data_IF_978356446521
#
_entry.id   IF_978356446521
#
_cell.length_a   1.000
_cell.length_b   1.000
_cell.length_c   1.000
_cell.angle_alpha   90.00
_cell.angle_beta   90.00
_cell.angle_gamma   90.00
#
_symmetry.space_group_name_H-M   'P 1'
#
loop_
_entity.id
_entity.type
_entity.pdbx_description
1 polymer ?
#
# COMPACT_ATOMS: atom_id res chain seq x y z
N UNK A 1 -2.65 -19.29 2.50
CA UNK A 1 -1.81 -18.35 3.42
C UNK A 1 -1.95 -17.08 3.42
N UNK A 2 -2.60 -15.98 4.53
CA UNK A 2 -2.86 -14.65 4.69
C UNK A 2 -1.46 -14.45 4.49
N UNK A 3 -0.88 -13.52 3.71
CA UNK A 3 0.38 -12.75 4.02
C UNK A 3 0.79 -11.30 4.87
N UNK A 4 -0.66 -11.03 5.69
CA UNK A 4 -0.48 -10.38 6.54
C UNK A 4 0.57 -10.69 7.63
N UNK A 5 -0.04 -12.06 8.30
CA UNK A 5 0.22 -12.79 9.59
C UNK A 5 2.30 -13.21 8.96
N UNK A 6 1.78 -13.52 8.16
CA UNK A 6 3.94 -13.05 7.72
C UNK A 6 4.58 -11.94 7.80
N UNK A 7 3.99 -11.05 7.24
CA UNK A 7 4.80 -9.75 7.35
C UNK A 7 4.31 -9.59 9.12
N UNK A 8 3.21 -10.03 10.06
CA UNK A 8 3.83 -9.97 11.43
C UNK A 8 4.97 -10.28 12.45
N UNK A 9 5.04 -12.06 11.85
CA UNK A 9 6.32 -12.71 12.28
C UNK A 9 7.56 -12.27 11.66
N UNK A 10 7.63 -11.34 10.47
CA UNK A 10 8.72 -11.29 9.73
C UNK A 10 9.13 -9.94 10.65
N UNK A 11 8.19 -8.69 11.12
CA UNK A 11 8.32 -7.48 11.42
C UNK A 11 8.69 -7.80 13.13
N UNK A 12 7.83 -8.22 13.96
CA UNK A 12 7.83 -8.26 15.59
C UNK A 12 8.07 -9.65 16.18
N UNK A 13 8.15 -10.66 15.64
CA UNK A 13 9.11 -12.12 15.90
C UNK A 13 10.24 -12.11 15.20
N UNK A 14 10.86 -11.91 14.52
CA UNK A 14 12.00 -12.09 13.65
C UNK A 14 12.90 -10.37 14.02
N UNK A 15 12.37 -9.55 13.83
CA UNK A 15 13.05 -7.98 13.37
C UNK A 15 12.89 -7.36 14.78
N UNK A 16 11.68 -7.37 15.16
CA UNK A 16 11.46 -6.41 16.61
C UNK A 16 11.34 -5.23 15.99
N UNK A 17 11.06 -5.16 15.27
CA UNK A 17 10.61 -3.71 14.22
C UNK A 17 9.94 -2.78 15.04
N UNK A 18 9.44 -3.38 16.20
CA UNK A 18 8.61 -2.40 17.49
C UNK A 18 9.76 -1.53 18.44
N UNK A 19 10.72 -2.05 18.37
CA UNK A 19 12.64 -1.12 19.19
C UNK A 19 12.67 0.08 18.11
N UNK A 20 12.39 0.14 16.94
CA UNK A 20 12.96 1.28 16.13
C UNK A 20 11.94 2.74 16.78
N UNK A 21 11.35 2.81 17.60
CA UNK A 21 10.35 3.44 18.59
C UNK A 21 11.44 4.14 19.14
N UNK A 22 12.27 3.61 19.62
CA UNK A 22 13.60 3.94 21.03
C UNK A 22 14.18 5.05 20.56
N UNK A 23 14.47 5.29 19.08
CA UNK A 23 15.11 5.74 18.69
C UNK A 23 14.37 7.21 18.10
N UNK A 24 15.44 8.72 18.95
CA UNK A 24 14.30 9.46 19.17
C UNK A 24 13.65 9.94 17.28
N UNK A 25 14.07 9.71 16.39
CA UNK A 25 13.86 9.65 15.30
C UNK A 25 12.31 9.29 14.83
N UNK A 26 11.75 7.82 15.56
CA UNK A 26 10.69 7.50 15.30
C UNK A 26 9.94 7.35 16.65
N UNK A 27 10.58 7.97 17.39
CA UNK A 27 9.63 7.85 18.90
C UNK A 27 8.40 8.70 18.55
N UNK A 28 7.68 9.06 17.70
CA UNK A 28 6.07 9.18 17.48
C UNK A 28 5.17 8.13 17.10
N UNK A 29 6.16 7.14 16.69
CA UNK A 29 5.48 5.54 16.04
C UNK A 29 4.96 4.78 17.32
N UNK A 30 4.50 3.58 17.09
CA UNK A 30 4.06 2.94 17.93
C UNK A 30 4.07 1.18 17.33
N UNK A 31 3.80 0.45 17.48
CA UNK A 31 3.32 -0.66 16.99
C UNK A 31 2.01 -0.75 16.38
N UNK A 32 1.44 0.17 16.82
CA UNK A 32 -0.33 0.22 16.39
C UNK A 32 -0.26 1.12 15.10
N UNK A 33 0.60 2.22 14.76
CA UNK A 33 0.80 3.02 14.22
C UNK A 33 1.12 2.18 12.92
N UNK A 34 2.23 1.30 13.18
CA UNK A 34 2.83 -0.04 12.20
C UNK A 34 1.73 -0.46 11.48
N UNK A 35 0.74 -1.18 12.05
CA UNK A 35 -0.10 -2.01 11.94
C UNK A 35 -1.38 -0.80 10.93
N UNK A 36 -1.78 -0.29 11.69
CA UNK A 36 -2.56 0.93 11.11
C UNK A 36 -2.25 0.81 9.07
N UNK A 37 -0.91 1.36 8.92
CA UNK A 37 -0.54 1.46 8.12
C UNK A 37 -0.43 0.39 7.30
N UNK A 38 -0.44 -0.99 7.38
CA UNK A 38 -0.06 -2.05 6.73
C UNK A 38 -1.39 -2.84 6.57
N UNK A 39 -2.40 -2.66 7.61
CA UNK A 39 -3.72 -2.77 7.16
C UNK A 39 -4.72 -2.05 6.06
N UNK A 40 -4.47 -0.60 6.37
CA UNK A 40 -4.62 0.27 5.37
C UNK A 40 -4.67 -0.10 4.06
N UNK A 41 -3.17 -0.41 4.15
CA UNK A 41 -2.50 -1.10 2.56
C UNK A 41 -2.79 -2.07 2.31
N UNK A 42 -3.49 -3.42 3.54
CA UNK A 42 -3.47 -4.52 2.63
C UNK A 42 -5.19 -4.48 1.75
N UNK A 43 -5.93 -3.55 2.79
CA UNK A 43 -7.81 -3.29 2.40
C UNK A 43 -6.97 -2.73 0.86
N UNK A 44 -6.55 -1.62 1.00
CA UNK A 44 -6.25 -0.67 -0.42
C UNK A 44 -5.51 -2.02 -2.01
N UNK A 45 -4.79 -2.38 -1.48
CA UNK A 45 -4.41 -3.78 -2.04
C UNK A 45 -5.70 -4.82 -2.53
N UNK A 46 -6.26 -5.59 -1.99
CA UNK A 46 -6.98 -6.12 -2.03
C UNK A 46 -8.62 -5.82 -2.89
N UNK A 47 -9.03 -4.37 -2.43
CA UNK A 47 -10.33 -3.78 -2.83
C UNK A 47 -9.63 -2.96 -4.19
N UNK A 48 -8.91 -2.58 -4.16
CA UNK A 48 -8.57 -1.13 -5.54
C UNK A 48 -7.52 -2.13 -5.98
N UNK A 49 -6.60 -2.87 -6.05
CA UNK A 49 -5.51 -3.31 -7.49
C UNK A 49 -5.41 -5.09 -7.52
N UNK A 50 -5.55 -5.95 -6.44
CA UNK A 50 -6.04 -6.97 -7.56
C UNK A 50 -6.89 -7.17 -7.76
N UNK A 51 -8.49 -6.66 -8.02
CA UNK A 51 -9.31 -7.62 -9.00
C UNK A 51 -9.11 -7.22 -10.06
N UNK A 52 -7.88 -5.64 -10.24
CA UNK A 52 -8.01 -5.05 -11.96
C UNK A 52 -6.31 -5.54 -12.37
N UNK A 53 -5.71 -6.16 -11.86
CA UNK A 53 -4.46 -6.43 -12.60
C UNK A 53 -4.50 -7.08 -13.56
N UNK A 54 -5.32 -7.79 -14.12
CA UNK A 54 -5.95 -8.91 -14.74
C UNK A 54 -6.24 -7.24 -16.29
N UNK A 55 -6.98 -6.69 -15.50
CA UNK A 55 -7.55 -5.58 -16.44
C UNK A 55 -6.71 -5.01 -17.31
N UNK A 56 -6.12 -3.92 -16.06
CA UNK A 56 -4.78 -2.97 -16.66
C UNK A 56 -3.80 -3.56 -17.59
N UNK A 57 -3.36 -5.09 -17.49
CA UNK A 57 -3.00 -5.89 -18.69
C UNK A 57 -3.08 -6.01 -19.69
N UNK A 58 -4.00 -6.39 -20.28
CA UNK A 58 -4.86 -6.57 -21.37
C UNK A 58 -5.75 -5.24 -21.91
N UNK A 59 -5.57 -4.27 -20.88
CA UNK A 59 -6.38 -2.66 -21.45
C UNK A 59 -5.15 -2.23 -20.99
N UNK A 60 -3.83 -2.36 -22.40
CA UNK A 60 -2.66 -1.22 -22.00
C UNK A 60 -2.85 0.34 -22.39
N UNK A 61 -2.12 1.17 -21.78
CA UNK A 61 -2.39 2.25 -21.74
C UNK A 61 -2.29 2.58 -23.26
N UNK A 62 -3.28 3.61 -24.22
CA UNK A 62 -3.00 4.16 -25.30
C UNK A 62 -2.97 5.55 -25.25
N UNK A 63 -2.13 6.26 -26.78
CA UNK A 63 -1.93 7.05 -26.84
C UNK A 63 -3.40 8.08 -28.29
N UNK A 64 -3.99 8.48 -27.77
CA UNK A 64 -4.89 9.51 -28.37
C UNK A 64 -4.29 10.01 -29.81
N UNK A 65 -3.39 10.70 -29.78
CA UNK A 65 -2.67 11.62 -30.30
C UNK A 65 -2.42 12.94 -29.59
N UNK A 66 -3.16 13.00 -28.73
CA UNK A 66 -2.72 14.14 -27.34
C UNK A 66 -2.49 13.96 -25.68
N UNK A 67 -2.94 12.83 -25.18
CA UNK A 67 -2.94 12.10 -24.30
C UNK A 67 -2.70 10.90 -24.16
N UNK A 68 -2.18 10.38 -23.09
CA UNK A 68 -2.32 8.67 -22.74
C UNK A 68 -3.64 8.62 -21.98
N UNK A 69 -4.54 7.48 -22.49
CA UNK A 69 -5.25 6.81 -21.51
C UNK A 69 -5.11 5.78 -20.69
N UNK A 70 -5.73 5.50 -20.02
CA UNK A 70 -5.38 4.39 -18.83
C UNK A 70 -6.94 3.93 -18.15
N UNK A 71 -6.98 2.41 -18.37
CA UNK A 71 -8.27 2.36 -17.63
C UNK A 71 -8.58 2.84 -16.35
N UNK A 72 -9.87 3.38 -15.97
CA UNK A 72 -10.12 3.75 -14.72
C UNK A 72 -9.62 3.32 -13.29
N UNK A 73 -9.77 2.09 -13.52
CA UNK A 73 -9.74 1.36 -12.18
C UNK A 73 -8.00 1.76 -11.80
N UNK A 74 -7.14 2.45 -12.36
CA UNK A 74 -5.84 2.87 -12.49
C UNK A 74 -5.73 4.20 -11.99
N UNK A 75 -6.48 4.87 -11.94
CA UNK A 75 -6.98 6.19 -11.50
C UNK A 75 -7.12 5.57 -9.91
N UNK A 76 -8.52 5.03 -9.76
CA UNK A 76 -9.45 4.73 -9.04
C UNK A 76 -8.41 4.11 -7.49
N UNK A 77 -7.36 3.62 -8.23
CA UNK A 77 -6.92 2.62 -7.47
C UNK A 77 -5.40 3.82 -6.69
N UNK A 78 -5.25 4.43 -7.78
CA UNK A 78 -4.14 5.60 -7.37
C UNK A 78 -4.75 6.68 -6.29
N UNK A 79 -5.87 6.94 -6.30
CA UNK A 79 -6.90 7.99 -5.77
C UNK A 79 -6.67 7.49 -4.83
N UNK A 80 -7.15 6.16 -4.57
CA UNK A 80 -7.32 5.62 -2.78
C UNK A 80 -5.84 5.38 -2.39
N UNK A 81 -4.56 5.10 -3.08
CA UNK A 81 -3.53 4.90 -2.12
C UNK A 81 -3.69 6.75 -2.27
N UNK A 82 -3.32 7.85 -2.46
CA UNK A 82 -3.02 9.41 -2.35
C UNK A 82 -4.10 9.65 -1.32
N UNK A 83 -5.19 9.42 -1.09
CA UNK A 83 -6.19 9.85 -0.10
C UNK A 83 -6.09 9.12 1.17
N UNK A 84 -5.29 8.13 1.06
CA UNK A 84 -5.07 7.54 2.65
C UNK A 84 -3.59 7.72 2.97
N UNK A 85 -3.02 8.61 2.63
CA UNK A 85 -1.81 9.58 3.27
C UNK A 85 -0.70 8.73 2.92
N UNK A 86 -0.70 7.72 2.05
CA UNK A 86 0.58 6.99 1.78
C UNK A 86 1.96 7.77 0.63
N UNK A 87 1.08 8.42 0.44
CA UNK A 87 2.42 8.90 -0.33
C UNK A 87 3.59 10.26 0.28
N UNK A 88 2.92 10.36 1.32
CA UNK A 88 3.91 11.07 2.54
C UNK A 88 4.11 10.26 3.69
N UNK A 89 3.89 8.77 4.09
CA UNK A 89 4.56 7.88 4.51
C UNK A 89 5.88 8.43 4.87
N UNK A 90 6.29 7.98 6.18
CA UNK A 90 7.54 8.68 6.51
C UNK A 90 8.40 7.80 7.61
#
# INVERSE_FOLDING_TARGET
MSLRPTLDFLLYDWLDAESLNQRERFADHSRETFDAVLDTCERIAREKYAPFNRVVDTQEPHFDGEKVILPQATHDAHKAFVDSGMMSAA
#
